data_IF_679358096031
#
_entry.id   IF_679358096031
#
_cell.length_a   1.000
_cell.length_b   1.000
_cell.length_c   1.000
_cell.angle_alpha   90.00
_cell.angle_beta   90.00
_cell.angle_gamma   90.00
#
_symmetry.space_group_name_H-M   'P 1'
#
loop_
_entity.id
_entity.type
_entity.pdbx_description
1 polymer ?
#
# COMPACT_ATOMS: atom_id res chain seq x y z
N UNK A 1 -9.13 24.95 -11.70
CA UNK A 1 -8.16 24.04 -11.96
C UNK A 1 -7.85 24.65 -13.59
N UNK A 2 -6.89 24.81 -13.99
CA UNK A 2 -6.47 24.79 -15.13
C UNK A 2 -7.02 23.26 -16.31
N UNK A 3 -7.03 23.57 -17.36
CA UNK A 3 -7.07 22.84 -18.58
C UNK A 3 -6.28 21.59 -18.66
N UNK A 4 -4.99 22.05 -18.61
CA UNK A 4 -3.96 21.27 -18.73
C UNK A 4 -3.76 20.51 -17.04
N UNK A 5 -4.52 20.92 -16.00
CA UNK A 5 -4.11 20.53 -14.62
C UNK A 5 -5.24 18.84 -14.76
N UNK A 6 -6.06 19.69 -15.16
CA UNK A 6 -7.61 18.68 -15.73
C UNK A 6 -7.58 17.39 -16.56
N UNK A 7 -7.01 17.57 -17.32
CA UNK A 7 -6.50 16.45 -18.17
C UNK A 7 -5.51 15.41 -17.81
N UNK A 8 -4.44 16.02 -16.55
CA UNK A 8 -3.08 15.34 -16.08
C UNK A 8 -4.06 14.43 -15.21
N UNK A 9 -5.00 15.01 -14.39
CA UNK A 9 -5.71 14.52 -13.49
C UNK A 9 -6.67 13.13 -14.15
N UNK A 10 -7.45 13.31 -14.87
CA UNK A 10 -8.04 12.46 -15.74
C UNK A 10 -7.31 11.11 -16.08
N UNK A 11 -5.97 11.60 -17.06
CA UNK A 11 -5.16 10.13 -17.38
C UNK A 11 -4.52 9.78 -16.43
N UNK A 12 -4.20 10.27 -14.97
CA UNK A 12 -3.54 9.38 -14.30
C UNK A 12 -4.98 8.60 -13.14
N UNK A 13 -6.23 8.88 -13.17
CA UNK A 13 -7.18 8.30 -12.58
C UNK A 13 -7.64 6.75 -13.67
N UNK A 14 -7.63 7.46 -14.56
CA UNK A 14 -7.65 6.38 -15.51
C UNK A 14 -7.02 4.93 -15.52
N UNK A 15 -5.77 5.40 -15.15
CA UNK A 15 -4.02 4.47 -14.98
C UNK A 15 -4.35 3.62 -14.25
N UNK A 16 -5.20 3.90 -12.68
CA UNK A 16 -5.46 3.75 -11.35
C UNK A 16 -6.12 2.33 -11.55
N UNK A 17 -5.25 1.36 -10.14
CA UNK A 17 -6.13 0.10 -10.25
C UNK A 17 -7.08 0.21 -9.02
N UNK A 18 -7.66 0.23 -8.64
CA UNK A 18 -8.94 0.51 -7.36
C UNK A 18 -8.91 -0.68 -6.44
N UNK A 19 -8.74 -1.40 -7.20
CA UNK A 19 -9.07 -3.32 -7.10
C UNK A 19 -7.78 -3.66 -6.39
N UNK A 20 -6.53 -2.80 -6.21
CA UNK A 20 -4.58 -3.32 -5.62
C UNK A 20 -4.81 -2.86 -4.63
N UNK A 21 -4.51 -2.72 -3.58
CA UNK A 21 -3.81 -2.28 -2.49
C UNK A 21 -2.59 -2.77 -1.67
N UNK A 22 -2.14 -1.92 -0.67
CA UNK A 22 -0.82 -2.53 -0.16
C UNK A 22 -1.03 -2.48 1.32
N UNK A 23 -0.79 -2.97 2.06
CA UNK A 23 -0.92 -2.96 3.65
C UNK A 23 0.59 -3.19 4.15
N UNK A 24 1.10 -2.50 5.02
CA UNK A 24 2.53 -2.22 5.59
C UNK A 24 2.42 -2.29 7.12
N UNK A 25 2.85 -3.31 7.29
CA UNK A 25 3.19 -4.07 8.79
C UNK A 25 4.06 -3.49 9.40
N UNK A 26 4.56 -2.47 10.62
CA UNK A 26 5.25 -1.81 10.89
C UNK A 26 6.46 -1.78 10.03
N UNK A 27 6.58 -1.07 8.80
CA UNK A 27 7.60 -0.60 7.95
C UNK A 27 8.06 0.61 8.71
N UNK A 28 9.12 0.55 9.82
CA UNK A 28 9.23 1.42 10.53
C UNK A 28 10.45 2.96 9.86
N UNK A 29 11.10 2.08 8.47
CA UNK A 29 12.33 3.22 7.87
C UNK A 29 11.60 3.92 6.84
N UNK A 30 12.18 5.44 6.86
CA UNK A 30 11.15 6.54 6.34
C UNK A 30 11.82 6.08 4.43
N UNK A 31 12.87 5.82 4.32
CA UNK A 31 13.07 5.49 3.17
C UNK A 31 12.15 4.53 2.56
N UNK A 32 12.08 3.08 3.04
CA UNK A 32 11.46 2.01 2.60
C UNK A 32 9.72 2.59 2.09
N UNK A 33 9.11 3.43 3.25
CA UNK A 33 7.62 3.77 3.13
C UNK A 33 7.87 4.57 2.12
N UNK A 34 8.78 5.50 1.60
CA UNK A 34 8.86 6.14 0.15
C UNK A 34 8.96 5.65 -0.81
N UNK A 35 9.80 4.24 -0.87
CA UNK A 35 10.05 3.57 -1.96
C UNK A 35 8.57 2.97 -2.53
N UNK A 36 7.95 2.15 -1.19
CA UNK A 36 6.77 1.70 -1.37
C UNK A 36 5.66 2.50 -2.23
N UNK A 37 5.06 3.71 -1.82
CA UNK A 37 4.59 4.63 -2.24
C UNK A 37 4.86 5.25 -3.27
N UNK A 38 6.15 5.28 -4.03
CA UNK A 38 6.53 5.37 -5.03
C UNK A 38 6.17 4.45 -6.34
N UNK A 39 6.43 3.18 -5.70
CA UNK A 39 6.33 1.95 -6.48
C UNK A 39 4.99 1.93 -6.58
N UNK A 40 3.61 2.15 -5.19
CA UNK A 40 2.09 2.02 -5.83
C UNK A 40 2.05 3.50 -6.74
N UNK A 41 2.72 4.51 -6.94
CA UNK A 41 2.09 5.54 -7.37
C UNK A 41 2.40 4.85 -9.00
N UNK A 42 3.54 4.23 -9.38
CA UNK A 42 3.93 4.01 -10.65
C UNK A 42 3.17 3.02 -11.27
N UNK A 43 2.46 1.83 -10.21
CA UNK A 43 1.63 0.85 -11.06
C UNK A 43 0.38 1.41 -10.77
N UNK A 44 0.15 2.56 -10.58
CA UNK A 44 -1.50 2.64 -10.12
C UNK A 44 -2.08 2.58 -9.31
N UNK A 45 -1.33 2.09 -8.01
CA UNK A 45 -2.38 1.78 -6.87
C UNK A 45 -2.72 2.99 -5.77
N UNK A 46 -4.37 3.08 -5.70
CA UNK A 46 -4.49 4.29 -5.79
C UNK A 46 -4.36 4.73 -3.77
N UNK A 47 -4.48 3.50 -3.40
CA UNK A 47 -4.37 3.63 -1.27
C UNK A 47 -3.00 2.95 -1.06
N UNK A 48 -2.81 3.23 0.16
CA UNK A 48 -1.77 2.49 1.30
C UNK A 48 -2.24 2.30 2.93
N UNK A 49 -2.37 1.55 2.96
CA UNK A 49 -2.62 0.81 4.53
C UNK A 49 -1.08 0.61 5.13
N UNK A 50 -0.93 1.75 6.13
CA UNK A 50 0.12 1.76 6.89
C UNK A 50 0.03 1.24 8.54
N UNK A 51 0.32 0.52 8.94
CA UNK A 51 0.48 0.14 10.36
C UNK A 51 1.81 0.49 11.18
N UNK A 52 1.73 1.71 11.63
CA UNK A 52 2.52 2.83 12.87
C UNK A 52 2.15 3.72 13.16
N UNK A 53 3.27 4.20 13.90
CA UNK A 53 2.90 5.68 14.92
C UNK A 53 3.02 6.85 13.79
N UNK A 54 1.74 7.90 14.03
CA UNK A 54 1.71 8.82 13.15
C UNK A 54 3.26 9.99 13.63
N UNK A 55 4.00 10.01 14.35
CA UNK A 55 5.19 10.58 13.92
C UNK A 55 6.18 9.94 13.15
N UNK A 56 6.28 8.62 13.08
CA UNK A 56 7.29 7.97 12.15
C UNK A 56 6.40 8.29 10.60
N UNK A 57 5.34 8.50 10.72
CA UNK A 57 4.37 8.63 9.01
C UNK A 57 4.79 10.38 9.21
N UNK A 58 4.93 11.26 9.62
CA UNK A 58 5.33 12.36 8.84
C UNK A 58 6.50 12.97 8.58
N UNK A 59 7.48 11.96 8.92
CA UNK A 59 9.03 11.61 8.41
C UNK A 59 9.17 11.74 7.10
N UNK A 60 8.16 10.60 6.35
CA UNK A 60 7.99 10.15 5.28
C UNK A 60 7.63 11.50 4.30
N UNK A 61 6.57 11.83 4.37
CA UNK A 61 5.84 12.59 3.58
C UNK A 61 6.61 13.62 2.50
N UNK A 62 7.63 14.24 3.96
CA UNK A 62 9.29 14.99 2.61
C UNK A 62 10.07 14.63 1.57
N UNK A 63 9.86 13.27 1.79
CA UNK A 63 11.14 12.58 0.80
C UNK A 63 10.15 11.39 -0.35
N UNK A 64 8.75 11.49 -0.49
CA UNK A 64 8.17 10.92 -1.24
C UNK A 64 7.97 12.12 -2.91
N UNK A 65 8.34 12.99 -2.74
CA UNK A 65 8.99 14.07 -3.95
C UNK A 65 7.41 14.29 -4.61
N UNK A 66 6.56 14.66 -4.10
CA UNK A 66 5.39 15.06 -4.88
C UNK A 66 4.23 13.50 -5.01
N UNK A 67 4.69 12.19 -4.80
CA UNK A 67 4.11 11.09 -4.68
C UNK A 67 2.78 10.68 -4.68
N UNK A 68 3.30 10.70 -3.19
CA UNK A 68 1.85 11.34 -2.18
C UNK A 68 0.82 12.13 -2.71
N UNK A 69 0.69 12.82 -3.19
CA UNK A 69 -0.37 13.80 -4.03
C UNK A 69 -1.33 12.67 -4.74
N UNK A 70 -0.98 11.52 -5.37
CA UNK A 70 -1.60 10.46 -6.23
C UNK A 70 -1.68 9.47 -5.56
N UNK A 71 -1.11 8.91 -4.49
CA UNK A 71 -1.25 7.48 -3.54
C UNK A 71 -2.02 8.24 -2.25
N UNK A 72 -3.11 7.98 -1.85
CA UNK A 72 -3.69 8.17 -0.43
C UNK A 72 -2.69 6.84 0.52
N UNK A 73 -2.58 7.46 1.97
CA UNK A 73 -1.77 6.86 2.69
C UNK A 73 -3.16 6.82 4.05
N UNK A 74 -3.28 5.92 4.65
CA UNK A 74 -3.66 5.79 5.70
C UNK A 74 -3.39 5.03 6.68
N UNK A 75 -3.44 6.28 7.64
CA UNK A 75 -2.40 5.02 9.06
C UNK A 75 -3.23 4.22 10.51
N UNK A 76 -3.15 3.35 10.53
CA UNK A 76 -3.54 2.50 11.89
C UNK A 76 -2.82 2.05 12.65
N UNK A 77 -3.40 2.04 14.09
CA UNK A 77 -2.37 1.65 15.38
C UNK A 77 -2.40 0.39 15.47
N UNK A 78 -2.85 -0.49 14.60
CA UNK A 78 -3.08 -1.98 14.84
C UNK A 78 -3.08 -2.38 13.30
N UNK A 79 -2.62 -3.90 13.14
CA UNK A 79 -2.79 -4.42 11.89
C UNK A 79 -4.28 -4.94 11.65
N UNK A 80 -5.02 -4.90 12.73
CA UNK A 80 -6.41 -5.62 12.75
C UNK A 80 -7.42 -5.22 12.14
N UNK A 81 -7.73 -3.43 12.37
CA UNK A 81 -8.30 -2.65 11.88
C UNK A 81 -8.41 -2.65 10.25
N UNK A 82 -7.37 -2.00 9.16
CA UNK A 82 -7.39 -2.75 8.05
C UNK A 82 -7.76 -3.62 7.61
N UNK A 83 -7.10 -4.92 7.85
CA UNK A 83 -7.26 -6.36 7.45
C UNK A 83 -8.76 -6.54 7.64
N UNK A 84 -9.66 -6.27 8.58
CA UNK A 84 -11.07 -6.34 9.05
C UNK A 84 -11.84 -5.71 7.58
N UNK A 85 -11.21 -4.38 7.78
CA UNK A 85 -11.63 -3.25 6.31
C UNK A 85 -12.08 -3.80 5.21
N UNK A 86 -10.23 -4.56 4.78
CA UNK A 86 -10.06 -5.26 3.19
C UNK A 86 -11.04 -6.72 3.26
N UNK A 87 -11.13 -7.19 4.34
CA UNK A 87 -12.03 -8.31 4.17
C UNK A 87 -13.52 -8.71 4.13
N UNK A 88 -13.97 -7.32 4.56
CA UNK A 88 -15.30 -6.87 4.53
C UNK A 88 -15.68 -6.31 3.22
N UNK A 89 -14.91 -5.95 2.74
CA UNK A 89 -14.56 -5.36 1.10
C UNK A 89 -14.38 -6.31 0.02
N UNK A 90 -13.95 -7.71 0.58
CA UNK A 90 -13.86 -9.00 -0.58
C UNK A 90 -12.69 -8.78 -1.33
N UNK A 91 -11.85 -8.09 -0.34
CA UNK A 91 -10.52 -8.15 -0.88
C UNK A 91 -9.79 -9.70 -0.36
N UNK A 92 -9.00 -10.24 -1.26
CA UNK A 92 -8.05 -11.33 -1.03
C UNK A 92 -6.59 -10.39 -0.62
N UNK A 93 -6.14 -11.07 0.72
CA UNK A 93 -4.90 -10.79 1.96
C UNK A 93 -3.88 -11.56 1.25
N UNK A 94 -2.66 -11.05 0.59
CA UNK A 94 -1.83 -12.13 0.34
C UNK A 94 -0.48 -11.45 0.85
N UNK A 95 -0.18 -12.16 2.09
CA UNK A 95 1.70 -11.82 2.73
C UNK A 95 2.70 -12.01 2.03
N UNK A 96 3.18 -11.15 2.34
CA UNK A 96 5.06 -11.42 1.75
C UNK A 96 5.36 -12.23 2.77
N UNK A 97 5.75 -13.54 2.95
CA UNK A 97 6.27 -14.53 4.13
C UNK A 97 7.32 -15.34 3.39
N UNK A 98 8.26 -16.08 4.34
CA UNK A 98 8.99 -17.05 4.38
C UNK A 98 8.75 -18.26 4.89
N UNK A 99 7.84 -19.07 4.45
CA UNK A 99 7.54 -20.41 5.16
C UNK A 99 6.93 -21.77 4.66
N UNK A 100 6.82 -22.50 5.41
CA UNK A 100 6.37 -23.76 4.47
C UNK A 100 5.37 -23.86 3.59
N UNK A 101 4.62 -23.12 3.97
CA UNK A 101 3.23 -23.05 3.04
C UNK A 101 2.91 -22.19 2.20
N UNK A 102 3.56 -21.12 2.03
CA UNK A 102 4.14 -20.27 0.93
C UNK A 102 3.57 -20.55 -0.88
N UNK A 103 3.03 -19.85 -1.40
CA UNK A 103 3.53 -20.63 -2.81
C UNK A 103 3.59 -19.18 -3.51
N UNK A 104 4.10 -19.49 -4.78
CA UNK A 104 4.81 -18.85 -5.87
C UNK A 104 3.75 -17.51 -5.98
N UNK A 105 3.99 -16.46 -6.17
CA UNK A 105 3.46 -14.71 -6.49
C UNK A 105 2.61 -14.93 -7.86
N UNK A 106 3.51 -15.58 -8.63
CA UNK A 106 2.80 -15.89 -9.67
C UNK A 106 1.45 -16.75 -9.70
N UNK A 107 0.91 -17.55 -8.96
CA UNK A 107 -0.02 -18.67 -8.74
C UNK A 107 -1.00 -17.92 -7.87
N UNK A 108 -0.85 -16.42 -7.91
CA UNK A 108 -2.02 -16.16 -7.12
C UNK A 108 -2.70 -15.39 -8.33
N UNK A 109 -4.16 -15.29 -8.08
CA UNK A 109 -5.34 -14.92 -8.80
C UNK A 109 -5.51 -13.29 -9.21
N UNK A 110 -4.79 -12.61 -9.91
CA UNK A 110 -4.96 -11.12 -9.06
C UNK A 110 -6.31 -10.84 -10.00
N UNK A 111 -6.97 -11.44 -10.25
CA UNK A 111 -8.20 -10.74 -11.45
C UNK A 111 -9.01 -10.68 -10.08
N UNK A 112 -8.64 -11.11 -8.92
CA UNK A 112 -9.88 -10.65 -7.72
C UNK A 112 -9.04 -9.54 -6.97
N UNK A 113 -10.23 -9.00 -6.46
CA UNK A 113 -9.52 -7.07 -5.67
C UNK A 113 -8.54 -8.16 -4.66
N UNK A 114 -7.29 -7.28 -4.62
CA UNK A 114 -6.29 -7.82 -3.76
C UNK A 114 -5.96 -7.09 -3.03
N UNK A 115 -5.18 -7.32 -1.78
CA UNK A 115 -4.25 -6.36 -0.67
C UNK A 115 -3.12 -7.09 -0.66
N UNK A 116 -1.79 -6.55 -1.01
CA UNK A 116 -0.11 -6.70 -0.30
C UNK A 116 -0.58 -6.48 0.85
N UNK A 117 0.10 -7.87 1.59
CA UNK A 117 0.19 -7.37 3.37
C UNK A 117 2.25 -7.21 3.10
N UNK A 118 2.89 -6.28 3.10
CA UNK A 118 4.43 -6.36 3.75
C UNK A 118 4.72 -6.14 5.00
N UNK A 119 5.99 -7.06 5.72
CA UNK A 119 6.13 -6.72 7.08
C UNK A 119 7.25 -5.77 6.79
N UNK A 120 8.01 -5.94 8.13
CA UNK A 120 9.34 -5.02 8.25
C UNK A 120 10.57 -6.09 8.07
N UNK A 121 11.35 -5.38 7.49
CA UNK A 121 12.76 -6.29 6.89
C UNK A 121 13.46 -7.04 7.74
N UNK A 122 13.38 -6.61 9.07
CA UNK A 122 14.01 -7.42 10.35
C UNK A 122 13.12 -8.23 10.77
N UNK A 123 11.77 -8.04 11.17
CA UNK A 123 10.93 -8.97 11.47
C UNK A 123 9.73 -9.65 10.78
N UNK A 124 9.74 -9.05 9.33
CA UNK A 124 8.14 -9.59 8.68
C UNK A 124 7.05 -9.01 9.01
N UNK A 125 6.01 -9.95 8.72
CA UNK A 125 4.51 -9.72 9.24
C UNK A 125 4.41 -10.11 10.56
N UNK A 126 3.95 -9.28 11.25
CA UNK A 126 3.29 -9.72 12.36
C UNK A 126 2.32 -11.43 12.41
N UNK A 127 2.15 -11.71 13.75
CA UNK A 127 1.27 -12.93 13.59
C UNK A 127 -0.23 -12.30 14.40
N UNK A 128 -0.67 -12.09 13.30
CA UNK A 128 -1.95 -11.68 13.94
C UNK A 128 -3.29 -12.04 13.71
#
# INVERSE_FOLDING_TARGET
MTPERFKKAVTVLNQRQPDLTVVTDEVHKSQNISAIVRTCDAVGIMELHSVYDADTFRAHTGTTLGTHKWVKTNVYPTINTPLINLKNDIYQIVAADISSLTVDYRDIDYTRPTALLLGAEKFGVSMA
#
